data_IF_489974134769
#
_entry.id   IF_489974134769
#
_cell.length_a   1.000
_cell.length_b   1.000
_cell.length_c   1.000
_cell.angle_alpha   90.00
_cell.angle_beta   90.00
_cell.angle_gamma   90.00
#
_symmetry.space_group_name_H-M   'P 1'
#
loop_
_entity.id
_entity.type
_entity.pdbx_description
1 polymer ?
#
# COMPACT_ATOMS: atom_id res chain seq x y z
N UNK A 1 -51.40 52.06 54.32
CA UNK A 1 -50.09 51.52 54.60
C UNK A 1 -49.49 51.98 55.48
N UNK A 2 -48.92 51.55 56.67
CA UNK A 2 -48.16 52.05 57.70
C UNK A 2 -46.44 52.90 57.03
N UNK A 3 -46.49 53.81 57.63
CA UNK A 3 -44.82 54.12 57.44
C UNK A 3 -43.82 53.52 57.87
N UNK A 4 -44.12 52.22 58.38
CA UNK A 4 -42.90 51.21 58.85
C UNK A 4 -42.99 50.20 57.87
N UNK A 5 -44.35 49.83 57.22
CA UNK A 5 -44.34 48.89 55.92
C UNK A 5 -43.79 49.54 54.46
N UNK A 6 -43.64 50.93 54.40
CA UNK A 6 -43.20 51.85 53.39
C UNK A 6 -41.79 51.91 53.50
N UNK A 7 -41.50 51.85 54.63
CA UNK A 7 -39.99 51.88 55.12
C UNK A 7 -39.61 50.47 54.57
N UNK A 8 -40.03 49.30 55.02
CA UNK A 8 -39.44 47.85 54.91
C UNK A 8 -39.33 47.57 53.39
N UNK A 9 -40.82 48.25 52.87
CA UNK A 9 -40.50 47.56 51.66
C UNK A 9 -39.45 48.64 50.46
N UNK A 10 -39.11 49.45 50.87
CA UNK A 10 -38.16 50.41 50.20
C UNK A 10 -36.88 49.44 50.47
N UNK A 11 -36.40 49.40 51.99
CA UNK A 11 -35.41 48.57 52.31
C UNK A 11 -34.79 47.32 51.46
N UNK A 12 -35.97 46.67 51.54
CA UNK A 12 -36.25 45.14 50.52
C UNK A 12 -35.49 45.03 48.94
N UNK A 13 -36.82 46.53 48.87
CA UNK A 13 -36.63 46.59 47.10
C UNK A 13 -35.06 47.04 46.86
N UNK A 14 -34.10 48.17 48.03
CA UNK A 14 -33.06 48.26 47.80
C UNK A 14 -31.78 46.81 47.44
N UNK A 15 -32.46 46.17 48.49
CA UNK A 15 -31.58 44.95 48.32
C UNK A 15 -31.47 44.41 47.11
N UNK A 16 -32.86 43.51 46.73
CA UNK A 16 -32.83 43.35 45.90
C UNK A 16 -32.54 43.61 44.55
N UNK A 17 -32.89 45.29 44.61
CA UNK A 17 -32.03 45.77 43.10
C UNK A 17 -30.20 45.57 43.49
N UNK A 18 -29.56 45.89 44.32
CA UNK A 18 -28.03 45.37 44.26
C UNK A 18 -27.97 44.18 44.08
N UNK A 19 -28.87 43.06 44.57
CA UNK A 19 -28.19 41.78 44.58
C UNK A 19 -28.69 41.74 43.05
N UNK A 20 -29.59 42.28 42.36
CA UNK A 20 -29.44 42.02 41.04
C UNK A 20 -28.50 42.69 40.51
N UNK A 21 -28.06 43.80 40.50
CA UNK A 21 -26.86 44.04 39.75
C UNK A 21 -25.53 43.43 39.92
N UNK A 22 -25.20 43.44 41.16
CA UNK A 22 -24.48 42.39 41.65
C UNK A 22 -24.05 41.10 40.80
N UNK A 23 -25.20 40.30 40.55
CA UNK A 23 -25.21 39.63 39.50
C UNK A 23 -24.99 39.33 38.49
N UNK A 24 -25.40 40.70 37.43
CA UNK A 24 -25.50 41.39 36.43
C UNK A 24 -24.18 41.55 36.31
N UNK A 25 -23.32 42.18 36.85
CA UNK A 25 -22.08 42.57 36.84
C UNK A 25 -20.51 41.22 36.94
N UNK A 26 -21.36 40.01 37.86
CA UNK A 26 -20.28 38.62 38.09
C UNK A 26 -20.74 38.09 36.60
N UNK A 27 -21.87 37.79 36.04
CA UNK A 27 -22.07 37.28 35.06
C UNK A 27 -21.43 38.49 33.45
N UNK A 28 -21.45 38.97 33.66
CA UNK A 28 -20.42 40.27 32.51
C UNK A 28 -18.80 40.02 32.77
N UNK A 29 -18.91 40.09 34.14
CA UNK A 29 -16.86 39.75 34.43
C UNK A 29 -16.40 38.28 34.00
N UNK A 30 -17.56 37.33 34.28
CA UNK A 30 -17.73 35.59 34.21
C UNK A 30 -17.11 35.57 32.29
N UNK A 31 -18.20 36.06 31.64
CA UNK A 31 -18.35 35.87 29.81
C UNK A 31 -16.98 36.74 29.33
N UNK A 32 -16.16 37.89 30.03
CA UNK A 32 -15.17 38.59 29.88
C UNK A 32 -14.19 37.67 30.07
N UNK A 33 -14.34 37.11 31.31
CA UNK A 33 -13.20 36.22 31.51
C UNK A 33 -12.87 34.79 30.48
N UNK A 34 -14.02 34.48 30.07
CA UNK A 34 -14.31 33.16 29.49
C UNK A 34 -13.78 33.53 27.96
N UNK A 35 -14.16 34.57 27.41
CA UNK A 35 -14.10 34.83 26.16
C UNK A 35 -12.13 35.26 25.81
N UNK A 36 -11.64 35.67 26.83
CA UNK A 36 -10.36 35.82 27.08
C UNK A 36 -9.58 34.22 27.10
N UNK A 37 -10.12 33.33 27.46
CA UNK A 37 -9.58 31.80 27.71
C UNK A 37 -9.58 31.37 26.16
N UNK A 38 -8.28 30.97 25.31
CA UNK A 38 -8.27 29.89 24.54
C UNK A 38 -9.05 29.05 24.81
N UNK A 39 -9.55 28.21 23.54
CA UNK A 39 -10.49 27.23 23.59
C UNK A 39 -9.51 26.27 23.73
N UNK A 40 -9.86 25.53 25.23
CA UNK A 40 -9.16 24.39 25.49
C UNK A 40 -9.62 23.21 24.57
N UNK A 41 -9.07 23.24 23.73
CA UNK A 41 -9.28 22.22 22.72
C UNK A 41 -8.89 21.18 23.33
N UNK A 42 -10.03 19.94 23.32
CA UNK A 42 -9.90 18.17 24.12
C UNK A 42 -8.80 17.98 23.26
N UNK A 43 -7.97 17.06 24.35
CA UNK A 43 -6.52 16.44 24.03
C UNK A 43 -7.09 15.46 22.85
N UNK A 44 -8.22 14.33 23.00
CA UNK A 44 -8.99 13.84 21.91
C UNK A 44 -8.96 13.95 20.77
N UNK A 45 -9.34 15.53 21.19
CA UNK A 45 -9.76 16.28 19.16
C UNK A 45 -8.58 16.53 18.60
N UNK A 46 -7.32 16.99 19.56
CA UNK A 46 -5.86 17.54 19.03
C UNK A 46 -5.22 15.98 18.27
N UNK A 47 -5.48 15.05 18.88
CA UNK A 47 -5.12 13.51 18.72
C UNK A 47 -5.57 13.69 17.46
N UNK A 48 -7.12 13.07 17.16
CA UNK A 48 -7.43 13.00 16.02
C UNK A 48 -7.58 13.76 15.17
N UNK A 49 -6.92 15.39 15.15
CA UNK A 49 -6.88 15.97 14.26
C UNK A 49 -5.35 15.54 13.82
N UNK A 50 -4.88 15.27 14.73
CA UNK A 50 -3.01 15.00 14.00
C UNK A 50 -3.02 13.71 13.47
N UNK A 51 -3.82 12.85 13.93
CA UNK A 51 -4.05 11.38 12.92
C UNK A 51 -4.60 11.60 11.74
N UNK A 52 -5.22 12.98 11.10
CA UNK A 52 -5.91 12.75 10.15
C UNK A 52 -4.86 13.77 9.52
N UNK A 53 -3.93 14.65 9.86
CA UNK A 53 -2.77 15.17 9.02
C UNK A 53 -1.54 14.68 8.70
N UNK A 54 -1.75 13.17 9.60
CA UNK A 54 -0.25 12.43 9.23
C UNK A 54 -0.12 12.29 7.89
N UNK A 55 1.08 12.37 7.15
CA UNK A 55 1.42 12.12 6.10
C UNK A 55 1.55 10.92 5.59
N UNK A 56 0.57 10.72 4.20
CA UNK A 56 0.38 9.25 3.98
C UNK A 56 1.20 8.16 3.44
N UNK A 57 2.27 8.95 3.34
CA UNK A 57 3.86 8.43 3.45
C UNK A 57 4.61 9.61 3.53
N UNK A 58 5.94 8.75 3.54
CA UNK A 58 7.13 9.58 3.61
C UNK A 58 7.92 10.21 2.01
N UNK A 59 7.84 11.48 2.12
CA UNK A 59 8.29 12.23 1.33
C UNK A 59 9.74 12.24 1.29
N UNK A 60 10.42 11.69 0.24
CA UNK A 60 12.20 11.86 0.45
C UNK A 60 12.12 12.60 -1.26
N UNK A 61 12.98 13.45 -1.02
CA UNK A 61 13.39 14.12 -1.86
C UNK A 61 15.03 13.94 -2.43
N UNK A 62 15.59 14.07 -3.45
CA UNK A 62 17.19 14.37 -3.65
C UNK A 62 17.46 13.01 -3.33
N UNK A 63 19.37 13.08 -2.77
CA UNK A 63 20.04 11.94 -2.58
C UNK A 63 19.34 11.01 -1.24
N UNK A 64 18.36 11.10 -0.28
CA UNK A 64 18.07 10.54 0.54
C UNK A 64 16.76 9.71 -0.34
N UNK A 65 15.88 10.61 -0.90
CA UNK A 65 14.58 9.73 -1.80
C UNK A 65 15.58 8.68 -3.10
N UNK A 66 17.07 8.68 -3.33
CA UNK A 66 17.57 7.91 -4.45
C UNK A 66 17.75 6.16 -3.67
N UNK A 67 18.45 6.48 -2.72
CA UNK A 67 18.96 5.81 -1.34
C UNK A 67 17.58 4.97 -0.85
N UNK A 68 16.69 5.52 -0.18
CA UNK A 68 15.41 5.44 -0.03
C UNK A 68 14.76 4.28 -0.78
N UNK A 69 14.48 4.62 -2.02
CA UNK A 69 13.99 3.99 -3.37
C UNK A 69 14.99 2.77 -3.67
N UNK A 70 16.18 2.83 -3.50
CA UNK A 70 16.98 1.71 -3.56
C UNK A 70 16.94 0.74 -2.51
N UNK A 71 16.47 1.00 -1.33
CA UNK A 71 16.46 0.35 0.01
C UNK A 71 15.12 -0.56 -0.57
N UNK A 72 13.98 0.59 -0.54
CA UNK A 72 12.54 -0.09 -1.10
C UNK A 72 12.42 -1.45 -1.98
N UNK A 73 13.67 -0.76 -2.92
CA UNK A 73 13.62 -1.76 -4.48
C UNK A 73 14.56 -3.58 -3.61
N UNK A 74 15.61 -3.11 -3.02
CA UNK A 74 16.06 -4.17 -2.30
C UNK A 74 15.14 -4.74 -1.78
N UNK A 75 14.35 -4.43 -0.23
CA UNK A 75 12.98 -4.98 0.21
C UNK A 75 12.25 -5.70 -0.29
N UNK A 76 11.55 -5.15 -1.49
CA UNK A 76 10.73 -5.92 -2.53
C UNK A 76 11.26 -6.71 -3.26
N UNK A 77 12.58 -6.88 -3.21
CA UNK A 77 13.29 -8.18 -3.77
C UNK A 77 13.67 -8.69 -2.70
N UNK A 78 13.69 -8.78 -1.80
CA UNK A 78 14.30 -9.66 -0.51
C UNK A 78 12.73 -9.94 0.05
N UNK A 79 11.68 -9.40 -0.05
CA UNK A 79 10.30 -10.13 0.24
C UNK A 79 9.70 -10.86 -0.91
N UNK A 80 10.51 -10.72 -2.26
CA UNK A 80 9.89 -11.57 -3.42
C UNK A 80 11.24 -13.29 -3.28
N UNK A 81 11.86 -12.83 -2.78
CA UNK A 81 12.56 -14.38 -2.56
C UNK A 81 12.31 -15.45 -1.38
N UNK A 82 11.28 -14.54 -0.45
CA UNK A 82 10.47 -15.48 0.12
C UNK A 82 9.63 -16.42 -0.28
N UNK A 83 9.28 -15.90 -1.44
CA UNK A 83 8.06 -16.65 -2.31
C UNK A 83 8.60 -17.61 -3.61
N UNK A 84 9.31 -18.56 -3.50
CA UNK A 84 10.14 -18.85 -4.42
C UNK A 84 9.90 -20.32 -4.68
N UNK A 85 9.04 -20.50 -5.79
CA UNK A 85 7.70 -21.39 -6.27
C UNK A 85 8.15 -23.10 -5.86
N UNK A 86 7.93 -24.20 -5.69
CA UNK A 86 8.40 -25.36 -5.92
C UNK A 86 9.52 -25.03 -4.95
N UNK A 87 9.61 -25.06 -3.64
CA UNK A 87 10.57 -24.96 -2.66
C UNK A 87 11.79 -24.39 -3.17
N UNK A 88 12.25 -23.59 -4.17
CA UNK A 88 13.44 -22.70 -5.17
C UNK A 88 14.39 -24.24 -5.38
N UNK A 89 13.36 -25.24 -6.29
CA UNK A 89 13.93 -25.89 -6.94
C UNK A 89 14.49 -25.10 -8.42
N UNK A 90 15.27 -25.87 -9.15
CA UNK A 90 16.39 -25.32 -9.80
C UNK A 90 16.14 -26.58 -10.60
N UNK A 91 15.47 -28.01 -10.51
CA UNK A 91 15.31 -28.85 -11.66
C UNK A 91 14.11 -28.31 -12.05
N UNK A 92 14.55 -27.85 -13.99
CA UNK A 92 13.59 -27.44 -15.06
C UNK A 92 12.60 -28.57 -15.36
N UNK A 93 13.07 -29.70 -15.25
CA UNK A 93 11.93 -30.56 -15.49
C UNK A 93 10.72 -30.85 -14.54
N UNK A 94 11.01 -30.42 -13.05
CA UNK A 94 9.75 -30.02 -11.94
C UNK A 94 9.15 -28.78 -12.26
N UNK A 95 9.80 -28.19 -12.55
CA UNK A 95 9.31 -26.88 -13.05
C UNK A 95 8.35 -26.77 -14.01
N UNK A 96 8.72 -27.36 -14.79
CA UNK A 96 8.21 -27.88 -16.34
C UNK A 96 7.24 -28.46 -16.24
N UNK A 97 6.78 -29.80 -15.47
CA UNK A 97 6.23 -30.60 -15.38
C UNK A 97 4.66 -29.93 -14.38
N UNK A 98 5.31 -29.42 -13.75
CA UNK A 98 4.33 -28.75 -12.60
C UNK A 98 3.49 -27.20 -13.62
N UNK A 99 4.19 -26.61 -14.16
CA UNK A 99 3.47 -25.48 -14.64
C UNK A 99 3.67 -25.66 -16.01
N UNK A 100 4.40 -25.81 -17.13
CA UNK A 100 5.24 -25.21 -18.66
C UNK A 100 4.20 -26.23 -19.39
N UNK A 101 4.62 -27.45 -18.82
CA UNK A 101 3.80 -28.62 -19.73
C UNK A 101 2.10 -28.28 -20.09
N UNK A 102 1.68 -27.36 -19.05
CA UNK A 102 0.18 -27.29 -19.53
C UNK A 102 0.01 -26.73 -20.64
N UNK A 103 0.82 -25.80 -21.39
CA UNK A 103 1.00 -25.34 -22.75
C UNK A 103 2.22 -25.96 -23.63
N UNK A 104 2.91 -26.16 -22.99
CA UNK A 104 3.67 -27.22 -24.00
C UNK A 104 3.90 -28.51 -24.43
N UNK A 105 3.03 -29.17 -23.58
CA UNK A 105 2.86 -30.37 -23.72
C UNK A 105 2.10 -30.87 -25.40
N UNK A 106 0.97 -30.30 -25.33
CA UNK A 106 -0.08 -29.92 -26.20
C UNK A 106 -0.44 -29.35 -27.34
N UNK A 107 0.57 -27.68 -26.57
CA UNK A 107 0.49 -26.59 -27.63
C UNK A 107 -0.64 -25.76 -27.43
N UNK A 108 -1.45 -25.83 -26.55
CA UNK A 108 -2.36 -24.87 -25.83
C UNK A 108 -2.38 -23.65 -26.21
N UNK A 109 -3.03 -23.22 -26.60
CA UNK A 109 -2.88 -21.16 -26.76
C UNK A 109 -2.06 -20.91 -28.01
N UNK A 110 -1.50 -21.98 -28.68
CA UNK A 110 -0.30 -21.94 -30.11
C UNK A 110 1.16 -21.89 -29.05
N UNK A 111 1.15 -22.56 -27.83
CA UNK A 111 2.26 -22.85 -27.12
C UNK A 111 3.10 -23.55 -28.20
N UNK A 112 4.38 -22.96 -28.34
CA UNK A 112 5.38 -24.55 -29.23
C UNK A 112 5.47 -25.63 -28.09
N UNK A 113 5.14 -26.73 -28.90
CA UNK A 113 5.50 -27.71 -28.35
C UNK A 113 6.85 -28.21 -28.83
N UNK A 114 7.22 -29.32 -27.48
CA UNK A 114 9.34 -29.99 -27.67
C UNK A 114 9.13 -30.75 -28.90
N UNK A 115 8.82 -29.92 -29.84
CA UNK A 115 9.64 -30.71 -30.89
C UNK A 115 10.76 -30.06 -31.49
N UNK A 116 11.62 -30.39 -33.09
CA UNK A 116 12.60 -29.44 -33.06
C UNK A 116 12.25 -28.60 -34.25
N UNK A 117 11.14 -29.28 -35.17
CA UNK A 117 10.90 -28.78 -36.17
C UNK A 117 10.35 -27.70 -35.60
N UNK A 118 9.59 -27.16 -34.84
CA UNK A 118 9.02 -25.90 -33.96
C UNK A 118 10.41 -24.61 -33.57
N UNK A 119 10.97 -25.54 -32.66
CA UNK A 119 11.78 -25.50 -31.90
C UNK A 119 13.30 -24.52 -32.36
N UNK A 120 13.06 -24.90 -34.21
CA UNK A 120 14.83 -24.57 -34.71
C UNK A 120 14.73 -23.32 -35.18
N UNK A 121 14.00 -22.25 -35.10
CA UNK A 121 13.77 -20.81 -35.89
C UNK A 121 14.01 -20.29 -34.08
N UNK A 122 13.78 -20.60 -33.22
CA UNK A 122 13.43 -20.06 -32.20
C UNK A 122 15.29 -20.22 -31.40
N UNK A 123 15.40 -21.26 -30.74
CA UNK A 123 16.76 -22.10 -30.74
C UNK A 123 18.32 -21.35 -31.15
N UNK A 124 17.93 -20.94 -32.69
CA UNK A 124 18.84 -19.74 -33.47
C UNK A 124 18.89 -18.42 -32.89
N UNK A 125 17.45 -17.89 -31.89
CA UNK A 125 17.87 -16.62 -31.66
C UNK A 125 18.79 -16.79 -30.14
N UNK A 126 18.66 -17.89 -29.83
CA UNK A 126 19.62 -18.12 -28.35
C UNK A 126 18.88 -18.43 -27.22
N UNK A 127 19.46 -19.23 -25.88
CA UNK A 127 19.38 -18.95 -25.02
C UNK A 127 18.31 -17.83 -24.39
N UNK A 128 19.23 -16.90 -24.48
CA UNK A 128 19.08 -15.65 -23.17
C UNK A 128 17.97 -14.94 -24.17
N UNK A 129 17.93 -14.66 -25.21
CA UNK A 129 16.49 -14.29 -26.01
C UNK A 129 15.26 -15.02 -25.28
N UNK A 130 15.31 -16.48 -25.15
CA UNK A 130 13.79 -16.96 -24.94
C UNK A 130 13.67 -17.31 -23.44
N UNK A 131 14.90 -17.17 -23.02
CA UNK A 131 14.58 -16.77 -21.24
C UNK A 131 14.27 -15.60 -20.88
N UNK A 132 14.28 -14.40 -21.51
CA UNK A 132 14.03 -13.36 -21.10
C UNK A 132 12.70 -13.35 -22.21
N UNK A 133 12.11 -14.09 -23.19
CA UNK A 133 10.60 -13.49 -23.69
C UNK A 133 10.24 -14.67 -22.55
N UNK A 134 10.63 -15.64 -21.54
CA UNK A 134 9.90 -16.53 -20.98
C UNK A 134 9.85 -15.56 -19.30
N UNK A 135 10.70 -14.59 -19.27
CA UNK A 135 10.45 -13.75 -17.66
C UNK A 135 9.59 -13.20 -18.07
N UNK A 136 9.81 -11.86 -19.22
CA UNK A 136 9.33 -10.58 -19.20
C UNK A 136 7.74 -11.02 -19.94
N UNK A 137 7.29 -12.01 -20.70
CA UNK A 137 6.66 -12.35 -21.38
C UNK A 137 6.96 -12.74 -22.68
N UNK A 138 5.86 -13.05 -23.48
CA UNK A 138 5.63 -12.72 -25.35
C UNK A 138 5.02 -12.65 -26.07
N UNK A 139 3.93 -11.80 -26.73
CA UNK A 139 3.03 -12.21 -27.50
C UNK A 139 3.71 -12.35 -29.05
N UNK A 140 3.15 -12.52 -29.86
CA UNK A 140 3.98 -13.60 -31.51
C UNK A 140 3.02 -13.84 -31.90
N UNK A 141 3.51 -14.40 -32.84
CA UNK A 141 2.51 -14.63 -34.20
C UNK A 141 1.85 -15.72 -34.29
N UNK A 142 2.59 -16.77 -33.50
CA UNK A 142 1.41 -17.85 -32.74
C UNK A 142 0.67 -18.00 -31.43
N UNK A 143 0.31 -17.13 -30.76
CA UNK A 143 -0.09 -16.82 -29.31
C UNK A 143 0.91 -15.78 -28.31
N UNK A 144 0.20 -15.97 -27.37
CA UNK A 144 0.51 -15.36 -26.01
C UNK A 144 1.33 -15.80 -25.00
N UNK A 145 2.84 -16.10 -24.70
CA UNK A 145 3.66 -16.26 -23.40
C UNK A 145 3.37 -15.29 -22.24
N UNK A 146 2.51 -16.33 -21.40
CA UNK A 146 2.77 -14.98 -19.88
C UNK A 146 4.27 -14.68 -19.34
N UNK A 147 4.00 -13.42 -18.80
CA UNK A 147 5.56 -13.20 -18.22
C UNK A 147 5.66 -14.85 -17.24
N UNK A 148 7.08 -15.09 -16.69
CA UNK A 148 7.18 -16.10 -15.91
C UNK A 148 6.07 -17.74 -15.93
N UNK A 149 5.87 -18.13 -16.99
CA UNK A 149 4.79 -18.66 -17.38
C UNK A 149 3.71 -18.90 -16.58
N UNK A 150 3.02 -17.47 -16.31
CA UNK A 150 2.33 -17.24 -15.95
C UNK A 150 2.27 -17.60 -13.88
N UNK A 151 3.57 -17.74 -13.67
CA UNK A 151 3.85 -17.64 -12.36
C UNK A 151 4.63 -16.65 -11.68
N UNK A 152 3.92 -15.56 -11.25
CA UNK A 152 5.30 -14.71 -10.74
C UNK A 152 5.92 -14.58 -9.62
N UNK A 153 5.96 -16.60 -8.45
CA UNK A 153 6.88 -16.54 -7.65
C UNK A 153 7.85 -17.64 -8.29
N UNK A 154 7.59 -17.35 -9.17
CA UNK A 154 9.18 -18.31 -10.07
C UNK A 154 10.57 -17.23 -9.98
N UNK A 155 11.76 -17.46 -9.71
CA UNK A 155 12.81 -16.93 -9.96
C UNK A 155 13.31 -16.57 -11.34
N UNK A 156 13.82 -15.86 -11.46
CA UNK A 156 14.71 -15.77 -12.93
C UNK A 156 15.72 -16.76 -13.49
N UNK A 157 16.42 -17.63 -12.24
CA UNK A 157 17.37 -18.69 -12.68
C UNK A 157 16.47 -19.83 -12.84
N UNK A 158 15.10 -19.76 -11.47
CA UNK A 158 13.80 -20.91 -12.37
C UNK A 158 13.54 -21.01 -13.82
N UNK A 159 13.51 -20.15 -14.27
CA UNK A 159 12.80 -19.69 -15.97
C UNK A 159 14.35 -20.19 -16.57
N UNK A 160 15.52 -19.85 -16.10
CA UNK A 160 16.35 -20.21 -17.22
C UNK A 160 16.74 -21.67 -17.21
N UNK A 161 16.75 -22.48 -15.95
CA UNK A 161 16.90 -23.84 -16.03
C UNK A 161 15.56 -24.33 -16.40
N UNK A 162 14.65 -24.12 -16.48
CA UNK A 162 13.43 -24.56 -17.11
C UNK A 162 13.43 -24.58 -18.81
N UNK A 163 13.88 -23.10 -18.98
CA UNK A 163 13.85 -22.97 -20.70
C UNK A 163 15.25 -24.00 -21.32
N UNK A 164 16.24 -23.78 -20.64
CA UNK A 164 17.22 -24.85 -21.01
C UNK A 164 16.78 -26.34 -20.65
N UNK A 165 16.24 -26.64 -20.25
CA UNK A 165 15.76 -28.24 -20.17
C UNK A 165 14.69 -28.16 -20.95
N UNK A 166 13.49 -27.41 -21.54
CA UNK A 166 12.97 -27.56 -22.72
C UNK A 166 13.79 -27.73 -23.86
N UNK A 167 14.29 -26.78 -23.92
CA UNK A 167 15.86 -26.80 -25.20
C UNK A 167 16.32 -28.18 -25.37
N UNK A 168 16.83 -28.67 -24.21
CA UNK A 168 17.67 -29.91 -24.17
C UNK A 168 16.95 -31.35 -24.14
N UNK A 169 15.06 -30.92 -24.01
CA UNK A 169 14.09 -31.97 -24.81
C UNK A 169 13.74 -32.09 -25.16
N UNK A 170 14.21 -31.65 -26.64
CA UNK A 170 13.21 -31.30 -27.90
C UNK A 170 13.23 -32.54 -27.88
N UNK A 171 11.97 -33.47 -28.56
CA UNK A 171 11.64 -34.51 -29.89
C UNK A 171 12.03 -34.48 -31.01
#
# INVERSE_FOLDING_TARGET
MNTHDLNFVKHAAQLLAALLLLAVVLILGARYIQGQQPQQESPILIAAANTRIAPVGDVFAGETGKAAMAAAKSATAEASKSQVAYDGSLDGSVIYNNLCGACHVSGAGGAPKLEKAVWAARTAQGLDTLVKHATDGFTGAAGMMPARGGNPSLSDDQVRVTVQWMVDNLK
#
